data_IF_274350063534
#
_entry.id   IF_274350063534
#
_cell.length_a   1.000
_cell.length_b   1.000
_cell.length_c   1.000
_cell.angle_alpha   90.00
_cell.angle_beta   90.00
_cell.angle_gamma   90.00
#
_symmetry.space_group_name_H-M   'P 1'
#
loop_
_entity.id
_entity.type
_entity.pdbx_description
1 polymer ?
#
# COMPACT_ATOMS: atom_id res chain seq x y z
N UNK A 1 13.32 6.49 -2.04
CA UNK A 1 12.69 6.80 -2.81
C UNK A 1 11.96 5.30 -2.70
N UNK A 2 10.16 5.39 -2.41
CA UNK A 2 9.61 4.22 -2.06
C UNK A 2 8.73 4.06 -3.20
N UNK A 3 8.88 3.17 -3.89
CA UNK A 3 7.21 3.24 -4.73
C UNK A 3 6.19 1.30 -3.69
N UNK A 4 5.08 2.16 -3.68
CA UNK A 4 4.14 1.15 -3.04
C UNK A 4 2.98 0.51 -3.86
N UNK A 5 3.02 -1.17 -4.06
CA UNK A 5 2.17 -1.76 -4.95
C UNK A 5 0.85 -2.11 -3.92
N UNK A 6 0.02 -1.99 -4.17
CA UNK A 6 -1.30 -2.78 -3.96
C UNK A 6 -2.26 -3.07 -4.92
N UNK A 7 -2.16 -4.93 -4.85
CA UNK A 7 -2.48 -5.87 -6.05
C UNK A 7 -2.93 -6.19 -5.75
N UNK A 8 -4.23 -6.38 -6.64
CA UNK A 8 -5.78 -7.42 -6.44
C UNK A 8 -5.11 -9.04 -6.91
N UNK A 9 -5.16 -9.74 -5.82
CA UNK A 9 -4.78 -11.22 -6.29
C UNK A 9 -6.21 -11.90 -5.82
N UNK A 10 -6.95 -11.61 -5.77
CA UNK A 10 -8.56 -12.41 -5.98
C UNK A 10 -8.93 -13.04 -7.36
N UNK A 11 -8.85 -13.88 -7.23
CA UNK A 11 -9.38 -14.66 -8.67
C UNK A 11 -10.71 -14.50 -9.41
N UNK A 12 -11.72 -14.18 -8.51
CA UNK A 12 -13.16 -13.72 -9.00
C UNK A 12 -13.75 -12.66 -8.28
N UNK A 13 -13.01 -11.69 -7.82
CA UNK A 13 -13.33 -10.39 -6.65
C UNK A 13 -12.59 -9.13 -7.35
N UNK A 14 -13.70 -7.98 -7.70
CA UNK A 14 -12.70 -7.14 -7.71
C UNK A 14 -12.62 -6.33 -5.78
N UNK A 15 -11.46 -5.68 -5.85
CA UNK A 15 -10.56 -5.28 -4.67
C UNK A 15 -10.74 -3.56 -4.88
N UNK A 16 -11.81 -2.59 -3.96
CA UNK A 16 -11.69 -1.06 -3.64
C UNK A 16 -10.71 -1.12 -2.86
N UNK A 17 -9.50 0.01 -3.25
CA UNK A 17 -8.58 0.38 -2.25
C UNK A 17 -8.70 1.64 -2.76
N UNK A 18 -8.23 2.20 -1.37
CA UNK A 18 -8.48 3.99 -1.15
C UNK A 18 -6.91 3.80 -0.02
N UNK A 19 -6.56 4.55 -0.26
CA UNK A 19 -4.57 4.93 0.66
C UNK A 19 -4.89 6.51 0.75
N UNK A 20 -4.03 6.84 1.52
CA UNK A 20 -3.78 7.91 2.20
C UNK A 20 -2.68 7.72 2.98
N UNK A 21 -2.01 9.35 2.93
CA UNK A 21 -1.21 9.42 4.39
C UNK A 21 -1.88 10.81 4.98
N UNK A 22 -1.56 11.56 6.00
CA UNK A 22 -1.58 12.32 6.92
C UNK A 22 -1.67 13.46 6.15
N UNK A 23 -1.15 13.97 4.66
CA UNK A 23 -1.07 15.29 3.90
C UNK A 23 -1.61 14.53 2.67
N UNK A 24 -1.67 13.82 2.41
CA UNK A 24 -1.99 13.36 0.89
C UNK A 24 -3.41 12.39 0.71
N UNK A 25 -4.07 12.54 -0.43
CA UNK A 25 -5.10 11.48 -0.31
C UNK A 25 -4.65 10.94 -1.47
N UNK A 26 -4.28 9.75 -1.49
CA UNK A 26 -3.68 8.72 -2.63
C UNK A 26 -5.44 8.57 -3.66
N UNK A 27 -6.16 8.63 -3.49
CA UNK A 27 -7.32 8.56 -4.11
C UNK A 27 -8.14 6.92 -3.68
N UNK A 28 -9.09 6.80 -3.90
CA UNK A 28 -9.67 5.65 -4.35
C UNK A 28 -9.72 5.23 -5.57
N UNK A 29 -9.60 3.87 -5.94
CA UNK A 29 -9.05 2.70 -7.06
C UNK A 29 -9.92 1.64 -7.09
N UNK A 30 -10.63 1.37 -8.14
CA UNK A 30 -11.23 0.28 -8.33
C UNK A 30 -10.36 -0.71 -8.94
N UNK A 31 -9.99 -2.49 -8.82
CA UNK A 31 -9.08 -2.98 -9.11
C UNK A 31 -10.23 -4.02 -9.47
N UNK A 32 -10.63 -4.18 -10.78
CA UNK A 32 -11.44 -5.49 -11.25
C UNK A 32 -10.85 -6.15 -11.66
N UNK A 33 -9.48 -6.63 -11.99
CA UNK A 33 -9.17 -7.99 -12.74
C UNK A 33 -8.09 -8.58 -11.88
N UNK A 34 -8.32 -9.80 -11.63
CA UNK A 34 -7.23 -10.02 -11.13
C UNK A 34 -5.64 -10.09 -11.67
N UNK A 35 -4.62 -9.25 -10.91
CA UNK A 35 -3.38 -8.85 -11.29
C UNK A 35 -3.48 -7.10 -11.47
N UNK A 36 -5.03 -6.55 -11.21
CA UNK A 36 -4.46 -5.07 -11.22
C UNK A 36 -4.00 -4.54 -10.49
N UNK A 37 -3.06 -3.53 -10.46
CA UNK A 37 -2.26 -2.57 -9.86
C UNK A 37 -2.88 -1.72 -9.26
N UNK A 38 -3.05 -1.31 -8.33
CA UNK A 38 -2.78 0.09 -7.71
C UNK A 38 -1.53 0.72 -6.91
N UNK A 39 -0.32 1.41 -8.13
CA UNK A 39 1.09 2.02 -7.05
C UNK A 39 0.66 3.39 -7.07
N UNK A 40 1.83 4.11 -6.15
CA UNK A 40 2.90 5.29 -6.19
C UNK A 40 3.79 5.26 -5.47
N UNK A 41 4.69 6.65 -5.62
CA UNK A 41 6.04 6.52 -5.28
C UNK A 41 6.16 8.00 -4.09
N UNK A 42 7.10 8.32 -3.47
CA UNK A 42 7.10 9.10 -2.73
C UNK A 42 8.78 9.02 -2.27
N UNK A 43 9.11 10.15 -1.70
CA UNK A 43 10.17 10.21 -0.74
C UNK A 43 9.38 10.58 0.26
N UNK A 44 10.53 9.74 1.45
CA UNK A 44 10.30 10.22 2.66
C UNK A 44 10.78 11.75 3.26
N UNK A 45 9.88 12.02 3.84
CA UNK A 45 10.44 13.38 4.57
C UNK A 45 11.07 13.39 5.56
N UNK A 46 12.12 14.81 5.59
CA UNK A 46 13.50 14.84 6.59
C UNK A 46 13.08 14.53 7.84
N UNK A 47 12.43 14.43 8.06
CA UNK A 47 11.48 14.17 9.51
C UNK A 47 11.44 12.58 10.12
N UNK A 48 11.28 11.81 9.01
CA UNK A 48 10.97 10.61 8.97
C UNK A 48 9.79 10.28 9.75
N UNK A 49 8.95 10.67 9.21
CA UNK A 49 7.19 10.93 9.66
C UNK A 49 6.34 10.33 8.65
N UNK A 50 6.62 10.06 7.49
CA UNK A 50 5.98 9.64 6.78
C UNK A 50 5.04 8.66 6.93
N UNK A 51 3.75 8.20 6.83
CA UNK A 51 3.22 7.27 6.81
C UNK A 51 1.95 7.09 5.75
N UNK A 52 2.17 6.03 5.20
CA UNK A 52 0.85 5.67 4.44
C UNK A 52 -0.14 4.31 4.88
N UNK A 53 -1.03 4.56 5.37
CA UNK A 53 -2.44 3.72 5.17
C UNK A 53 -3.42 3.44 4.38
N UNK A 54 -4.09 2.35 4.01
CA UNK A 54 -4.94 1.67 3.21
C UNK A 54 -5.65 1.09 3.57
N UNK A 55 -7.10 0.94 3.28
CA UNK A 55 -7.84 0.23 3.20
C UNK A 55 -8.59 -0.09 1.91
N UNK A 56 -8.39 -2.00 2.03
CA UNK A 56 -9.24 -2.97 0.66
C UNK A 56 -10.55 -3.05 1.08
N UNK A 57 -11.08 -3.52 0.12
CA UNK A 57 -12.36 -3.47 0.50
C UNK A 57 -13.07 -4.78 -0.97
N UNK A 58 -13.45 -5.60 -0.41
CA UNK A 58 -14.42 -6.61 -1.23
C UNK A 58 -15.68 -6.37 -0.93
N UNK A 59 -16.83 -7.39 -1.67
CA UNK A 59 -17.92 -7.61 -1.20
C UNK A 59 -18.62 -7.45 -0.02
N UNK A 60 -17.65 -8.75 0.92
CA UNK A 60 -17.93 -8.51 2.08
C UNK A 60 -17.53 -8.83 3.37
N UNK A 61 -15.97 -8.06 3.06
CA UNK A 61 -15.17 -7.85 3.98
C UNK A 61 -14.08 -6.86 3.30
N UNK A 62 -13.88 -6.00 4.55
CA UNK A 62 -12.36 -5.01 4.41
C UNK A 62 -11.39 -5.63 5.20
N UNK A 63 -10.04 -5.11 4.91
CA UNK A 63 -8.84 -5.25 5.39
C UNK A 63 -8.29 -3.22 5.68
N UNK A 64 -7.91 -2.60 6.95
CA UNK A 64 -6.60 -1.53 6.81
C UNK A 64 -5.42 -1.56 7.38
N UNK A 65 -4.83 -1.42 6.91
CA UNK A 65 -3.20 -1.96 6.80
C UNK A 65 -2.39 -0.34 6.89
N UNK A 66 -1.08 -0.41 7.41
CA UNK A 66 0.09 0.61 7.06
C UNK A 66 0.75 -0.13 5.84
N UNK A 67 0.59 0.67 4.92
CA UNK A 67 1.32 0.10 3.33
C UNK A 67 2.67 1.09 3.66
N UNK A 68 2.89 2.10 4.40
CA UNK A 68 4.62 2.08 4.50
C UNK A 68 4.56 2.87 5.90
N UNK A 69 5.38 2.60 6.68
CA UNK A 69 5.49 3.35 8.37
C UNK A 69 7.10 3.88 8.42
N UNK A 70 7.55 4.83 9.08
CA UNK A 70 8.84 5.06 9.21
C UNK A 70 9.04 3.96 10.46
N UNK A 71 10.51 3.10 10.24
CA UNK A 71 11.10 2.04 11.01
C UNK A 71 12.78 2.88 12.00
N UNK A 72 12.66 2.99 13.03
CA UNK A 72 13.32 3.47 13.57
C UNK A 72 14.52 2.56 14.29
N UNK A 73 14.02 1.54 14.55
CA UNK A 73 14.82 0.37 15.44
C UNK A 73 14.41 -1.35 14.76
N UNK A 74 13.44 -1.33 14.25
CA UNK A 74 13.48 -2.35 13.75
C UNK A 74 13.75 -2.06 11.90
N UNK A 75 13.99 -3.44 10.95
CA UNK A 75 14.12 -2.79 9.58
C UNK A 75 13.22 -4.54 9.12
N UNK A 76 11.90 -4.28 9.31
CA UNK A 76 11.20 -5.55 8.79
C UNK A 76 10.29 -4.84 7.29
N UNK A 77 10.21 -3.82 7.75
CA UNK A 77 9.54 -3.10 6.46
C UNK A 77 10.56 -2.42 5.50
N UNK A 78 11.88 -2.28 5.83
CA UNK A 78 12.70 -2.27 4.96
C UNK A 78 13.01 -3.90 3.89
N UNK A 79 13.19 -4.50 5.24
CA UNK A 79 13.55 -5.91 4.41
C UNK A 79 12.36 -6.66 3.26
N UNK A 80 11.26 -6.48 3.66
CA UNK A 80 10.22 -6.53 2.85
C UNK A 80 9.44 -5.83 1.90
N UNK A 81 10.12 -4.32 1.77
CA UNK A 81 10.25 -3.66 0.39
C UNK A 81 11.62 -4.02 -0.29
N UNK A 82 12.32 -4.73 0.19
CA UNK A 82 13.17 -4.82 -0.44
C UNK A 82 14.51 -3.65 -0.31
N UNK A 83 15.50 -3.45 -0.03
CA UNK A 83 16.57 -3.06 -0.27
C UNK A 83 17.02 -1.71 -1.01
N UNK A 84 15.98 -1.77 -2.26
CA UNK A 84 15.47 -0.79 -3.51
C UNK A 84 14.32 0.04 -3.17
N UNK A 85 13.25 -0.17 -1.84
CA UNK A 85 12.56 0.93 -1.68
C UNK A 85 10.94 0.25 -2.48
N UNK A 86 10.53 -1.03 -2.89
CA UNK A 86 9.67 -1.24 -2.88
C UNK A 86 9.20 -2.53 -2.54
N UNK A 87 7.76 -1.53 -2.23
CA UNK A 87 6.69 -2.14 -1.39
C UNK A 87 5.43 -3.19 -1.98
N UNK A 88 5.28 -4.69 -1.93
CA UNK A 88 3.96 -5.06 -2.60
C UNK A 88 3.48 -6.04 -1.66
N UNK A 89 2.13 -5.50 -1.65
CA UNK A 89 0.77 -5.69 -1.11
C UNK A 89 0.11 -6.31 -1.42
N UNK A 90 -0.25 -8.13 -1.87
CA UNK A 90 -1.28 -8.68 -2.46
C UNK A 90 -2.31 -9.35 -2.03
N UNK A 91 -3.58 -8.53 -2.11
CA UNK A 91 -4.96 -8.88 -1.38
C UNK A 91 -5.02 -10.89 -1.87
N UNK A 92 -5.53 -11.78 -1.23
CA UNK A 92 -5.30 -12.64 -1.47
C UNK A 92 -6.72 -13.53 -1.02
#
# INVERSE_FOLDING_TARGET
>A
MYFVHVVNGLSYHCLDVHCQSKDDDLRYRHLVDHGDDFQWNFEENFWGTTLFWCRSEKSNAYVAFESFWPESSNHWLHDTCENEGTCIWIAK
#
